data_IF_636720479391
#
_entry.id   IF_636720479391
#
_cell.length_a   1.000
_cell.length_b   1.000
_cell.length_c   1.000
_cell.angle_alpha   90.00
_cell.angle_beta   90.00
_cell.angle_gamma   90.00
#
_symmetry.space_group_name_H-M   'P 1'
#
loop_
_entity.id
_entity.type
_entity.pdbx_description
1 polymer ?
#
# COMPACT_ATOMS: atom_id res chain seq x y z
N UNK A 1 -57.73 -10.23 -22.24
CA UNK A 1 -57.16 -10.93 -21.80
C UNK A 1 -55.20 -9.86 -22.48
N UNK A 2 -54.66 -9.75 -21.87
CA UNK A 2 -53.38 -9.03 -22.35
C UNK A 2 -53.23 -8.95 -21.46
N UNK A 3 -51.78 -9.83 -20.71
CA UNK A 3 -50.91 -9.65 -19.71
C UNK A 3 -49.93 -8.72 -19.71
N UNK A 4 -49.64 -7.80 -18.87
CA UNK A 4 -48.04 -7.64 -18.87
C UNK A 4 -47.77 -7.67 -17.89
N UNK A 5 -46.47 -8.30 -18.32
CA UNK A 5 -44.96 -8.58 -17.03
C UNK A 5 -44.58 -7.49 -16.70
N UNK A 6 -44.84 -7.57 -15.18
CA UNK A 6 -44.00 -6.91 -14.19
C UNK A 6 -42.71 -6.74 -14.37
N UNK A 7 -41.78 -5.57 -15.16
CA UNK A 7 -40.63 -5.99 -14.73
C UNK A 7 -39.62 -5.49 -13.87
N UNK A 8 -39.09 -6.37 -12.93
CA UNK A 8 -38.75 -6.44 -11.94
C UNK A 8 -37.15 -5.82 -11.51
N UNK A 9 -36.65 -4.94 -11.17
CA UNK A 9 -35.80 -4.33 -11.62
C UNK A 9 -35.06 -4.94 -10.16
N UNK A 10 -33.62 -5.88 -10.60
CA UNK A 10 -33.07 -6.11 -9.25
C UNK A 10 -32.07 -5.10 -9.18
N UNK A 11 -31.94 -3.71 -8.79
CA UNK A 11 -31.13 -3.43 -8.48
C UNK A 11 -30.23 -4.19 -7.53
N UNK A 12 -29.05 -4.68 -8.21
CA UNK A 12 -27.64 -5.20 -7.62
C UNK A 12 -26.71 -3.82 -6.83
N UNK A 13 -26.85 -3.50 -5.59
CA UNK A 13 -26.60 -3.24 -4.83
C UNK A 13 -24.83 -3.48 -4.86
N UNK A 14 -24.26 -2.75 -5.70
CA UNK A 14 -22.83 -3.06 -5.55
C UNK A 14 -22.63 -2.35 -4.34
N UNK A 15 -21.55 -3.16 -3.28
CA UNK A 15 -20.79 -2.52 -2.25
C UNK A 15 -20.25 -1.76 -2.71
N UNK A 16 -20.15 -0.89 -1.78
CA UNK A 16 -19.75 0.82 -1.59
C UNK A 16 -18.16 1.29 -1.59
N UNK A 17 -17.30 0.37 -2.89
CA UNK A 17 -15.91 0.39 -2.49
C UNK A 17 -15.49 1.76 -1.63
N UNK A 18 -14.82 1.24 -0.38
CA UNK A 18 -14.56 2.61 0.70
C UNK A 18 -13.59 2.88 -0.58
N UNK A 19 -12.81 4.36 -0.95
CA UNK A 19 -11.95 5.28 -1.24
C UNK A 19 -10.79 4.45 -0.36
N UNK A 20 -9.90 3.49 -1.23
CA UNK A 20 -8.52 3.56 -0.42
C UNK A 20 -7.70 4.18 -0.49
N UNK A 21 -7.00 4.76 -0.07
CA UNK A 21 -6.14 6.03 -0.02
C UNK A 21 -5.01 5.11 -0.20
N UNK A 22 -3.76 5.33 -0.81
CA UNK A 22 -2.00 4.80 -0.96
C UNK A 22 -1.02 5.59 0.35
N UNK A 23 -0.78 5.13 0.99
CA UNK A 23 0.04 5.51 2.26
C UNK A 23 1.24 5.18 1.31
N UNK A 24 2.28 6.02 1.68
CA UNK A 24 3.56 6.33 0.92
C UNK A 24 4.43 5.46 2.34
N UNK A 25 5.28 4.64 2.10
CA UNK A 25 6.35 4.06 3.60
C UNK A 25 7.36 4.11 2.94
N UNK A 26 8.52 4.86 3.25
CA UNK A 26 9.56 5.41 3.33
C UNK A 26 10.53 3.51 3.76
N UNK A 27 11.14 3.49 2.56
CA UNK A 27 11.98 2.27 2.92
C UNK A 27 13.33 2.29 3.89
N UNK A 28 13.23 1.50 4.87
CA UNK A 28 14.51 2.05 6.58
C UNK A 28 15.99 1.27 5.54
N UNK A 29 16.56 2.02 4.72
CA UNK A 29 17.47 1.09 4.26
C UNK A 29 18.57 0.33 5.31
N UNK A 30 18.87 0.96 6.40
CA UNK A 30 19.40 -0.05 7.57
C UNK A 30 19.15 -1.27 7.47
N UNK A 31 17.85 -1.46 7.86
CA UNK A 31 17.16 -2.66 7.68
C UNK A 31 17.02 -3.65 6.87
N UNK A 32 16.69 -2.87 5.38
CA UNK A 32 16.89 -3.58 4.14
C UNK A 32 17.86 -3.99 3.75
N UNK A 33 17.76 -5.26 4.05
CA UNK A 33 19.11 -6.40 3.16
C UNK A 33 18.90 -7.30 2.41
N UNK A 34 19.91 -7.30 1.26
CA UNK A 34 19.83 -8.58 0.11
C UNK A 34 20.90 -8.80 -0.25
N UNK A 35 20.52 -9.92 -0.86
CA UNK A 35 21.58 -10.59 -1.81
C UNK A 35 21.27 -10.43 -2.96
N UNK A 36 22.38 -10.40 -3.49
CA UNK A 36 21.93 -11.02 -5.11
C UNK A 36 23.19 -11.74 -6.10
N UNK A 37 22.66 -12.85 -7.20
CA UNK A 37 23.57 -14.06 -7.58
C UNK A 37 23.20 -14.10 -8.69
N UNK A 38 23.07 -15.71 -9.51
CA UNK A 38 22.56 -16.05 -10.68
C UNK A 38 23.08 -17.10 -11.08
N UNK A 39 22.91 -17.61 -12.37
CA UNK A 39 23.43 -18.69 -13.05
C UNK A 39 23.15 -18.35 -14.30
N UNK A 40 24.18 -18.34 -15.45
CA UNK A 40 24.30 -18.55 -16.74
C UNK A 40 24.55 -19.54 -17.16
N UNK A 41 23.76 -19.99 -18.73
CA UNK A 41 24.44 -20.90 -19.45
C UNK A 41 26.29 -21.30 -19.68
N UNK A 42 26.91 -19.72 -19.00
CA UNK A 42 28.37 -19.80 -18.94
C UNK A 42 28.66 -20.33 -17.66
N UNK A 43 28.05 -20.30 -16.37
CA UNK A 43 28.69 -20.29 -15.01
C UNK A 43 27.37 -19.41 -13.88
N UNK A 44 28.16 -19.53 -12.73
CA UNK A 44 26.94 -18.83 -11.66
C UNK A 44 27.72 -17.64 -12.00
N UNK A 45 26.45 -16.61 -11.30
CA UNK A 45 26.69 -15.27 -11.33
C UNK A 45 27.23 -14.90 -9.49
N UNK A 46 28.44 -14.44 -9.53
CA UNK A 46 28.64 -14.23 -8.26
C UNK A 46 28.85 -12.74 -7.86
N UNK A 47 27.92 -11.79 -6.67
CA UNK A 47 27.93 -10.80 -6.83
C UNK A 47 29.12 -10.21 -5.57
N UNK A 48 30.09 -9.07 -5.59
CA UNK A 48 31.19 -8.92 -5.49
C UNK A 48 31.24 -7.30 -5.34
N UNK A 49 30.73 -6.73 -3.37
CA UNK A 49 30.01 -8.23 -2.91
C UNK A 49 28.79 -8.62 -2.98
N UNK A 50 28.29 -9.40 -2.44
CA UNK A 50 26.91 -10.42 -3.12
C UNK A 50 25.90 -9.60 -1.89
N UNK A 51 26.28 -8.54 -1.49
CA UNK A 51 25.18 -7.75 -0.25
C UNK A 51 24.37 -6.48 -1.52
N UNK A 52 23.49 -5.84 -0.94
CA UNK A 52 23.09 -4.49 -0.70
C UNK A 52 21.85 -4.42 -0.30
N UNK A 53 21.56 -2.87 -0.11
CA UNK A 53 20.43 -2.47 0.60
C UNK A 53 19.25 -2.10 -0.65
N UNK A 54 18.16 -1.61 -0.18
CA UNK A 54 17.26 -0.98 -0.84
C UNK A 54 17.17 0.44 0.00
N UNK A 55 16.54 1.14 -1.10
CA UNK A 55 16.04 2.87 -0.50
C UNK A 55 15.26 3.19 -1.18
N UNK A 56 14.47 4.31 -0.83
CA UNK A 56 13.35 5.25 -1.64
C UNK A 56 11.98 5.17 -0.79
N UNK A 57 10.92 4.39 -1.96
CA UNK A 57 9.59 4.57 -0.87
C UNK A 57 8.86 3.20 -1.93
N UNK A 58 7.57 2.95 -1.15
CA UNK A 58 6.42 2.03 -1.81
C UNK A 58 5.09 2.58 -1.31
N UNK A 59 4.34 2.59 -2.54
CA UNK A 59 2.66 3.09 -2.15
C UNK A 59 2.04 1.64 -1.24
N UNK A 60 1.27 1.58 -0.17
CA UNK A 60 0.64 0.52 0.68
C UNK A 60 -0.72 1.44 0.52
N UNK A 61 -1.48 0.80 -0.33
CA UNK A 61 -2.92 0.58 0.65
C UNK A 61 -3.32 0.02 1.58
N UNK A 62 -3.30 0.34 2.69
CA UNK A 62 -3.87 -0.58 4.11
C UNK A 62 -5.39 -0.25 4.76
N UNK A 63 -6.24 -1.32 5.32
CA UNK A 63 -7.25 -0.64 5.71
C UNK A 63 -7.11 -1.18 7.18
N UNK A 64 -7.56 -0.54 7.83
CA UNK A 64 -7.85 -0.96 9.77
C UNK A 64 -9.19 -1.10 9.80
N UNK A 65 -9.32 -2.02 10.52
CA UNK A 65 -10.65 -2.15 11.45
C UNK A 65 -11.04 -1.27 12.06
N UNK A 66 -11.82 -0.10 12.40
CA UNK A 66 -12.42 0.37 13.34
C UNK A 66 -12.72 0.34 14.61
N UNK A 67 -13.10 -0.80 14.63
CA UNK A 67 -12.96 -1.13 16.05
C UNK A 67 -12.35 -1.73 16.66
N UNK A 68 -11.56 -2.65 16.28
CA UNK A 68 -10.59 -3.08 17.07
C UNK A 68 -9.12 -2.33 16.62
N UNK A 69 -8.64 -1.44 15.62
CA UNK A 69 -7.73 -0.52 15.11
C UNK A 69 -6.59 -1.82 14.74
N UNK A 70 -6.81 -2.94 14.17
CA UNK A 70 -6.10 -4.07 13.35
C UNK A 70 -6.13 -4.08 12.24
N UNK A 71 -5.45 -3.54 11.19
CA UNK A 71 -5.43 -3.94 9.86
C UNK A 71 -5.94 -5.18 9.70
N UNK A 72 -6.41 -5.06 8.58
CA UNK A 72 -7.31 -5.99 8.05
C UNK A 72 -7.05 -6.68 6.37
N UNK A 73 -6.70 -5.31 5.74
CA UNK A 73 -6.15 -5.79 3.97
C UNK A 73 -5.01 -4.59 3.91
N UNK A 74 -4.65 -5.36 2.53
CA UNK A 74 -3.48 -4.41 2.37
C UNK A 74 -3.89 -4.78 0.38
N UNK A 75 -2.70 -3.38 -0.08
CA UNK A 75 -2.19 -3.72 -1.72
C UNK A 75 -0.63 -3.10 -1.86
N UNK A 76 0.22 -3.72 -2.49
CA UNK A 76 1.55 -2.66 -2.67
C UNK A 76 0.92 -2.25 -3.99
N UNK A 77 0.26 -0.80 -4.70
CA UNK A 77 0.07 -0.38 -5.50
C UNK A 77 1.37 0.16 -6.78
N UNK A 78 2.03 1.02 -5.69
CA UNK A 78 3.46 1.19 -6.47
C UNK A 78 4.46 1.56 -5.50
N UNK A 79 5.88 1.29 -6.45
CA UNK A 79 6.84 1.85 -5.46
C UNK A 79 8.19 2.82 -6.38
N UNK A 80 9.08 3.12 -5.32
CA UNK A 80 10.54 3.61 -6.03
C UNK A 80 11.34 3.21 -5.63
N UNK A 81 12.24 1.85 -5.48
CA UNK A 81 12.75 1.29 -4.54
C UNK A 81 14.19 0.78 -5.29
N UNK A 82 15.03 1.81 -4.68
CA UNK A 82 16.39 1.31 -5.33
C UNK A 82 17.86 1.32 -4.74
N UNK A 83 18.65 0.60 -5.74
CA UNK A 83 19.61 -0.18 -5.03
C UNK A 83 20.66 1.00 -4.51
N UNK A 84 21.08 0.48 -3.50
CA UNK A 84 22.35 1.27 -2.27
C UNK A 84 23.21 -0.05 -2.05
N UNK A 85 24.51 0.13 -2.65
CA UNK A 85 25.04 1.56 -3.55
C UNK A 85 24.62 1.58 -4.97
N UNK A 86 24.74 2.25 -5.87
CA UNK A 86 23.89 2.62 -7.01
C UNK A 86 24.36 1.95 -7.95
N UNK A 87 25.53 0.79 -7.45
CA UNK A 87 26.22 0.33 -8.61
C UNK A 87 26.58 -0.50 -7.98
N UNK A 88 25.91 -2.20 -8.59
CA UNK A 88 26.28 -3.33 -8.26
C UNK A 88 27.07 -3.98 -8.97
N UNK A 89 28.00 -4.98 -8.47
CA UNK A 89 29.03 -5.71 -9.44
C UNK A 89 29.02 -6.79 -9.23
N UNK A 90 28.99 -8.29 -9.92
CA UNK A 90 29.22 -8.83 -10.07
C UNK A 90 30.03 -9.94 -11.17
N UNK A 91 29.91 -10.96 -11.30
CA UNK A 91 30.74 -11.88 -12.25
C UNK A 91 30.71 -12.80 -12.11
N UNK A 92 31.02 -13.51 -13.15
CA UNK A 92 31.33 -14.98 -13.93
C UNK A 92 32.56 -15.57 -13.84
N UNK A 93 32.56 -16.18 -12.79
CA UNK A 93 33.92 -16.97 -12.48
C UNK A 93 34.47 -17.91 -13.56
N UNK A 94 36.02 -18.09 -13.97
CA UNK A 94 36.37 -18.84 -14.59
C UNK A 94 36.29 -20.05 -13.65
N UNK A 95 35.91 -21.18 -14.32
CA UNK A 95 36.45 -22.35 -14.00
C UNK A 95 38.11 -22.47 -13.49
N UNK A 96 38.50 -22.57 -14.31
CA UNK A 96 40.05 -22.52 -13.71
C UNK A 96 40.25 -20.81 -13.39
N UNK A 97 40.64 -21.21 -11.76
CA UNK A 97 41.02 -20.19 -10.75
C UNK A 97 42.07 -19.22 -10.93
N UNK A 98 43.09 -19.29 -11.54
CA UNK A 98 44.32 -18.22 -12.12
C UNK A 98 43.72 -17.72 -13.60
N UNK A 99 42.51 -18.01 -14.60
CA UNK A 99 42.30 -17.46 -15.57
C UNK A 99 41.28 -16.16 -15.10
N UNK A 100 41.32 -15.33 -15.96
CA UNK A 100 40.58 -14.20 -15.37
C UNK A 100 38.93 -14.64 -15.65
N UNK A 101 38.02 -13.40 -14.76
CA UNK A 101 36.83 -14.23 -14.96
C UNK A 101 36.23 -13.96 -16.11
N UNK A 102 34.96 -14.83 -16.38
CA UNK A 102 34.99 -14.66 -17.82
C UNK A 102 33.61 -13.55 -18.22
N UNK A 103 33.01 -13.50 -17.18
CA UNK A 103 32.48 -12.00 -17.71
C UNK A 103 32.76 -10.98 -16.06
N UNK A 104 32.46 -9.85 -15.77
CA UNK A 104 31.97 -8.75 -15.31
C UNK A 104 30.71 -8.03 -15.88
N UNK A 105 30.04 -7.77 -14.82
CA UNK A 105 28.22 -7.49 -14.39
C UNK A 105 28.57 -6.40 -13.76
N UNK A 106 27.68 -5.23 -14.55
CA UNK A 106 27.95 -3.88 -13.49
C UNK A 106 26.19 -3.86 -13.40
N UNK A 107 25.03 -3.60 -12.88
CA UNK A 107 23.84 -2.96 -12.16
C UNK A 107 24.05 -1.27 -12.00
N UNK A 108 23.53 -0.76 -12.56
CA UNK A 108 23.66 0.83 -12.30
C UNK A 108 22.17 1.45 -12.43
N UNK A 109 22.08 2.36 -11.14
CA UNK A 109 20.93 3.24 -10.87
C UNK A 109 19.67 2.30 -11.17
N UNK A 110 19.48 1.34 -10.30
CA UNK A 110 18.36 0.46 -10.60
C UNK A 110 17.47 0.88 -9.89
N UNK A 111 16.04 0.95 -10.58
CA UNK A 111 14.97 1.10 -9.36
C UNK A 111 14.04 0.76 -10.00
N UNK A 112 13.27 -0.09 -9.09
CA UNK A 112 12.17 -1.31 -9.36
C UNK A 112 10.71 -0.54 -8.30
N UNK A 113 10.00 -0.77 -9.25
CA UNK A 113 8.63 -0.80 -9.13
C UNK A 113 7.89 -1.86 -8.16
N UNK A 114 7.18 -2.04 -6.86
CA UNK A 114 6.44 -3.02 -6.69
C UNK A 114 4.93 -2.96 -6.71
N UNK A 115 4.17 -4.38 -7.06
CA UNK A 115 3.11 -4.16 -6.96
C UNK A 115 2.13 -5.43 -6.51
N UNK A 116 1.30 -5.33 -5.36
CA UNK A 116 0.73 -7.19 -5.58
C UNK A 116 -0.67 -6.67 -5.65
N UNK A 117 -1.48 -7.96 -6.04
CA UNK A 117 -2.29 -8.22 -5.49
C UNK A 117 -2.81 -8.43 -4.19
N UNK A 118 -4.57 -8.12 -3.60
CA UNK A 118 -4.89 -7.27 -2.32
C UNK A 118 -5.06 -8.52 -1.63
N UNK A 119 -4.46 -8.58 -0.50
CA UNK A 119 -4.06 -9.24 0.23
C UNK A 119 -4.55 -9.21 1.74
N UNK A 120 -5.37 -10.31 2.92
CA UNK A 120 -5.78 -10.50 4.06
C UNK A 120 -4.53 -10.01 4.92
N UNK A 121 -4.87 -9.19 6.32
CA UNK A 121 -3.92 -9.15 6.94
C UNK A 121 -4.40 -10.18 8.23
N UNK A 122 -3.65 -10.97 9.42
CA UNK A 122 -4.18 -11.67 10.11
C UNK A 122 -4.09 -10.92 11.34
N UNK A 123 -4.73 -11.21 12.92
CA UNK A 123 -4.57 -10.52 13.68
C UNK A 123 -3.07 -10.43 14.77
N UNK A 124 -2.41 -10.88 14.49
CA UNK A 124 -0.84 -10.58 14.56
C UNK A 124 -0.43 -10.01 13.55
N UNK A 125 -1.03 -9.25 12.34
CA UNK A 125 -0.30 -8.35 11.42
C UNK A 125 0.59 -9.27 10.01
N UNK A 126 0.25 -10.63 10.26
CA UNK A 126 1.14 -11.06 9.33
C UNK A 126 0.14 -11.29 8.01
N UNK A 127 0.84 -11.12 6.62
CA UNK A 127 0.31 -11.22 5.45
C UNK A 127 1.06 -12.01 4.33
N UNK A 128 0.01 -12.40 3.37
CA UNK A 128 1.10 -13.19 1.57
C UNK A 128 0.62 -12.55 0.79
N UNK A 129 0.85 -12.54 -0.24
CA UNK A 129 0.75 -12.26 -1.63
C UNK A 129 1.29 -12.60 -2.39
N UNK A 130 0.81 -12.43 -3.65
CA UNK A 130 1.91 -12.45 -4.74
C UNK A 130 2.06 -11.16 -5.66
N UNK A 131 3.60 -10.45 -5.24
CA UNK A 131 4.04 -9.29 -6.00
C UNK A 131 5.03 -10.03 -7.25
N UNK A 132 4.73 -8.52 -7.76
CA UNK A 132 5.22 -8.31 -9.12
C UNK A 132 6.34 -7.23 -8.94
N UNK A 133 7.36 -7.20 -9.48
CA UNK A 133 8.42 -6.54 -9.68
C UNK A 133 9.05 -5.66 -11.28
N UNK A 134 8.74 -4.47 -11.18
CA UNK A 134 9.09 -4.01 -12.73
C UNK A 134 10.44 -3.09 -12.10
N UNK A 135 11.48 -3.35 -13.32
CA UNK A 135 12.26 -2.44 -13.25
C UNK A 135 11.45 -0.91 -14.21
N UNK A 136 11.67 0.15 -13.54
CA UNK A 136 11.54 1.33 -14.03
C UNK A 136 12.65 2.14 -14.33
N UNK A 137 13.93 1.77 -13.55
CA UNK A 137 15.21 2.47 -14.24
C UNK A 137 16.17 1.65 -14.31
N UNK A 138 17.68 2.18 -14.74
CA UNK A 138 18.85 1.65 -14.47
C UNK A 138 19.24 0.54 -15.71
N UNK A 139 20.48 0.11 -15.58
CA UNK A 139 21.49 -0.17 -17.09
C UNK A 139 21.96 -1.44 -16.16
N UNK A 140 22.14 -2.61 -16.89
CA UNK A 140 22.94 -3.45 -17.23
C UNK A 140 24.03 -3.66 -17.72
N UNK A 141 25.44 -3.53 -17.60
CA UNK A 141 26.55 -3.20 -18.51
C UNK A 141 27.38 -5.03 -18.05
N UNK A 142 27.67 -6.11 -19.17
CA UNK A 142 27.89 -7.26 -19.16
C UNK A 142 29.35 -6.39 -20.55
N UNK A 143 30.22 -7.19 -19.97
CA UNK A 143 32.03 -6.61 -19.89
C UNK A 143 32.60 -8.47 -20.32
N UNK A 144 32.50 -8.77 -21.50
CA UNK A 144 33.02 -10.18 -21.56
C UNK A 144 34.19 -10.42 -21.66
N UNK A 145 34.76 -11.64 -21.35
CA UNK A 145 36.02 -11.37 -21.17
C UNK A 145 36.85 -11.35 -22.78
N UNK A 146 35.81 -12.22 -23.89
CA UNK A 146 36.12 -11.56 -24.96
C UNK A 146 34.97 -11.58 -25.58
N UNK A 147 35.11 -10.53 -26.63
CA UNK A 147 33.91 -9.76 -27.11
C UNK A 147 33.81 -8.56 -26.64
N UNK A 148 32.41 -8.34 -27.47
CA UNK A 148 32.24 -6.18 -27.01
C UNK A 148 31.11 -6.29 -25.73
N UNK A 149 31.48 -5.38 -24.94
CA UNK A 149 30.85 -4.94 -23.78
C UNK A 149 29.10 -4.64 -24.66
N UNK A 150 28.14 -5.08 -23.72
CA UNK A 150 26.53 -4.51 -23.73
C UNK A 150 26.29 -3.94 -23.07
N UNK A 151 25.43 -3.33 -23.16
CA UNK A 151 24.62 -1.92 -22.05
C UNK A 151 23.22 -2.49 -22.21
N UNK A 152 22.21 -2.77 -21.02
CA UNK A 152 20.58 -2.96 -21.75
C UNK A 152 20.21 -2.10 -20.42
N UNK A 153 19.34 -1.45 -20.85
CA UNK A 153 18.60 -0.91 -20.26
C UNK A 153 17.86 -1.76 -19.04
N UNK A 154 17.31 -1.65 -18.10
CA UNK A 154 16.35 -2.15 -16.92
C UNK A 154 14.91 -2.07 -17.41
N UNK A 155 14.64 -0.74 -17.52
CA UNK A 155 13.24 -0.47 -17.59
C UNK A 155 12.55 -1.03 -18.77
N UNK A 156 13.24 -1.88 -20.11
CA UNK A 156 13.03 -2.44 -21.29
C UNK A 156 12.62 -4.00 -20.97
N UNK A 157 13.31 -4.30 -19.87
CA UNK A 157 13.22 -5.87 -19.15
C UNK A 157 11.22 -5.92 -19.49
N UNK A 158 11.33 -7.80 -19.43
CA UNK A 158 9.59 -7.74 -19.06
C UNK A 158 9.89 -7.44 -17.52
N UNK A 159 8.33 -7.37 -16.78
CA UNK A 159 8.70 -7.75 -14.98
C UNK A 159 8.75 -8.94 -14.45
N UNK A 160 8.73 -9.12 -13.42
CA UNK A 160 9.63 -10.49 -12.74
C UNK A 160 7.99 -11.00 -12.84
N UNK A 161 8.45 -12.90 -12.95
CA UNK A 161 7.03 -13.60 -13.04
C UNK A 161 6.32 -13.21 -11.18
N UNK A 162 5.21 -13.68 -11.44
CA UNK A 162 4.17 -13.34 -10.30
C UNK A 162 5.18 -14.22 -9.01
N UNK A 163 5.73 -13.23 -7.84
CA UNK A 163 6.22 -13.71 -6.63
C UNK A 163 6.12 -13.96 -5.60
N UNK A 164 5.51 -15.72 -4.60
CA UNK A 164 5.11 -15.17 -3.68
C UNK A 164 5.69 -14.84 -2.45
N UNK A 165 5.58 -13.83 -1.95
CA UNK A 165 5.85 -13.31 -0.48
C UNK A 165 4.94 -12.95 0.63
N UNK A 166 5.38 -13.14 1.65
CA UNK A 166 5.19 -13.17 3.14
C UNK A 166 5.47 -11.67 3.60
N UNK A 167 5.03 -11.24 4.85
CA UNK A 167 5.59 -10.04 5.60
C UNK A 167 4.48 -9.57 6.47
N UNK A 168 4.75 -8.63 7.49
CA UNK A 168 4.13 -8.23 8.54
C UNK A 168 4.01 -6.71 8.59
N UNK A 169 2.89 -6.48 9.23
CA UNK A 169 2.05 -4.94 9.08
C UNK A 169 1.75 -4.85 10.80
N UNK A 170 2.91 -3.54 11.37
CA UNK A 170 2.15 -3.66 12.65
C UNK A 170 2.78 -1.91 12.69
N UNK A 171 2.08 -1.43 14.24
CA UNK A 171 2.24 -0.13 14.83
C UNK A 171 3.57 -0.29 15.58
N UNK A 172 4.54 0.10 15.72
CA UNK A 172 5.69 0.05 16.89
C UNK A 172 5.56 1.20 18.31
N UNK A 173 4.49 2.27 17.68
CA UNK A 173 4.15 3.10 18.43
C UNK A 173 4.73 4.83 17.99
N UNK A 174 5.36 4.72 16.84
CA UNK A 174 5.96 5.81 16.61
C UNK A 174 5.56 5.62 14.82
N UNK A 175 5.83 4.34 14.51
CA UNK A 175 6.20 4.22 13.01
C UNK A 175 4.84 2.95 13.02
N UNK A 176 4.21 3.20 11.67
CA UNK A 176 3.36 2.35 10.75
C UNK A 176 4.50 0.95 10.17
N UNK A 177 5.31 -0.24 10.66
CA UNK A 177 6.14 -0.95 9.89
C UNK A 177 5.51 -1.96 8.81
N UNK A 178 6.07 -1.60 8.17
CA UNK A 178 5.36 -3.01 6.73
C UNK A 178 6.87 -3.54 6.09
N UNK A 179 6.91 -4.94 6.32
CA UNK A 179 8.02 -5.76 6.17
C UNK A 179 7.59 -7.06 5.18
N UNK A 180 8.39 -7.11 4.39
CA UNK A 180 8.50 -7.50 2.96
C UNK A 180 9.40 -8.95 2.91
N UNK A 181 9.85 -9.68 2.84
CA UNK A 181 10.10 -11.06 2.38
C UNK A 181 10.35 -11.18 1.28
N UNK A 182 11.58 -10.83 0.16
CA UNK A 182 11.44 -10.97 -0.99
C UNK A 182 13.06 -12.17 -2.19
N UNK A 183 11.94 -12.92 -2.58
CA UNK A 183 12.80 -13.77 -3.14
C UNK A 183 12.07 -14.11 -4.81
N UNK A 184 13.29 -13.03 -5.61
CA UNK A 184 12.68 -12.79 -7.23
C UNK A 184 13.87 -13.25 -7.77
N UNK A 185 12.91 -14.22 -8.80
CA UNK A 185 14.18 -14.37 -9.66
C UNK A 185 14.13 -13.82 -11.16
N UNK A 186 14.46 -12.90 -12.22
CA UNK A 186 14.24 -12.70 -13.18
C UNK A 186 15.20 -13.65 -14.19
N UNK A 187 14.35 -14.07 -15.18
CA UNK A 187 15.10 -15.14 -16.53
C UNK A 187 14.95 -13.88 -17.62
N UNK A 188 16.41 -14.46 -18.55
CA UNK A 188 16.35 -13.95 -19.45
C UNK A 188 16.96 -14.83 -20.64
N UNK A 189 16.59 -14.82 -21.80
CA UNK A 189 16.51 -15.41 -22.72
C UNK A 189 16.70 -14.78 -23.88
N UNK A 190 18.02 -14.72 -24.40
CA UNK A 190 18.23 -14.14 -26.17
C UNK A 190 18.55 -15.25 -27.27
N UNK A 191 17.88 -16.25 -26.83
CA UNK A 191 18.44 -17.51 -27.74
C UNK A 191 19.70 -18.34 -27.60
N UNK A 192 20.70 -17.66 -27.71
CA UNK A 192 22.07 -17.76 -27.55
C UNK A 192 22.78 -18.46 -25.76
N UNK A 193 22.25 -17.52 -24.77
CA UNK A 193 22.30 -17.04 -23.73
C UNK A 193 21.21 -17.12 -22.78
N UNK A 194 21.25 -18.11 -21.78
CA UNK A 194 20.23 -17.49 -20.86
C UNK A 194 20.98 -17.27 -19.26
N UNK A 195 20.08 -16.71 -18.44
CA UNK A 195 20.68 -16.10 -17.31
C UNK A 195 19.39 -16.33 -16.41
N UNK A 196 19.66 -16.83 -15.39
CA UNK A 196 18.59 -16.37 -14.10
C UNK A 196 19.36 -15.63 -12.77
N UNK A 197 18.68 -14.43 -12.78
CA UNK A 197 19.29 -13.54 -11.67
C UNK A 197 18.45 -13.46 -10.24
N UNK A 198 18.87 -13.73 -8.87
CA UNK A 198 18.04 -14.32 -8.25
C UNK A 198 18.36 -12.57 -7.23
N UNK A 199 17.26 -12.49 -6.25
CA UNK A 199 17.42 -11.03 -5.55
C UNK A 199 16.42 -11.79 -4.18
N UNK A 200 17.31 -11.94 -3.16
CA UNK A 200 16.74 -12.50 -1.86
C UNK A 200 17.22 -11.51 -0.93
N UNK A 201 15.70 -11.45 -0.15
CA UNK A 201 16.23 -10.52 1.62
C UNK A 201 15.17 -9.79 1.72
N UNK A 202 15.21 -9.07 3.01
CA UNK A 202 13.76 -8.45 3.41
C UNK A 202 13.99 -7.44 3.70
N UNK A 203 12.77 -6.14 2.84
CA UNK A 203 12.82 -5.02 3.06
C UNK A 203 11.74 -4.67 4.18
N UNK A 204 12.53 -3.72 4.76
CA UNK A 204 11.25 -2.97 5.84
C UNK A 204 11.33 -1.62 5.45
N UNK A 205 10.05 -1.00 5.52
CA UNK A 205 9.92 0.11 4.99
C UNK A 205 8.91 0.73 6.72
N UNK A 206 8.93 2.09 6.57
CA UNK A 206 7.96 2.75 7.67
C UNK A 206 7.42 4.33 7.33
N UNK A 207 6.22 3.97 8.08
CA UNK A 207 5.43 5.37 7.76
C UNK A 207 5.24 5.99 9.12
N UNK A 208 5.67 7.36 9.25
CA UNK A 208 5.33 7.83 10.65
C UNK A 208 4.18 7.87 11.11
N UNK A 209 3.59 7.13 12.18
CA UNK A 209 2.47 7.00 12.79
C UNK A 209 1.50 8.35 12.98
N UNK A 210 2.33 9.05 13.15
CA UNK A 210 1.84 10.86 13.20
C UNK A 210 1.83 11.49 12.02
N UNK A 211 2.61 10.75 10.97
CA UNK A 211 1.87 11.18 9.16
C UNK A 211 0.85 10.75 9.12
N UNK A 212 -0.73 11.59 9.17
CA UNK A 212 -1.39 10.57 9.64
C UNK A 212 -1.81 9.80 8.52
N UNK A 213 -2.16 8.21 8.30
CA UNK A 213 -3.43 7.67 7.80
C UNK A 213 -4.20 8.51 7.73
N UNK A 214 -4.67 9.02 6.10
CA UNK A 214 -6.07 9.45 6.74
C UNK A 214 -7.15 8.87 7.78
N UNK A 215 -7.48 9.87 8.43
CA UNK A 215 -8.47 9.03 9.13
C UNK A 215 -9.87 8.74 8.51
N UNK A 216 -10.32 7.66 9.15
CA UNK A 216 -11.46 6.56 8.24
C UNK A 216 -12.70 6.97 9.25
N UNK A 217 -13.91 7.29 8.57
CA UNK A 217 -14.91 6.74 9.30
C UNK A 217 -16.14 6.03 9.14
N UNK A 218 -16.36 4.90 9.54
CA UNK A 218 -16.92 4.03 9.47
C UNK A 218 -18.61 4.18 9.87
N UNK A 219 -19.73 3.83 9.53
CA UNK A 219 -21.30 3.37 10.01
C UNK A 219 -21.68 2.39 10.09
N UNK A 220 -22.17 2.01 10.83
CA UNK A 220 -22.71 0.47 11.35
C UNK A 220 -24.07 0.72 11.80
N UNK A 221 -25.38 0.19 11.40
CA UNK A 221 -26.59 0.11 11.83
C UNK A 221 -27.58 1.58 12.14
N UNK A 222 -27.30 1.86 10.41
CA UNK A 222 -27.89 3.08 10.03
C UNK A 222 -29.52 2.69 10.03
N UNK A 223 -30.48 2.49 10.55
CA UNK A 223 -31.71 1.79 10.86
C UNK A 223 -32.53 3.04 11.08
N UNK A 224 -33.98 3.49 11.27
CA UNK A 224 -34.80 4.09 11.60
C UNK A 224 -35.48 3.96 12.43
N UNK A 225 -34.99 4.41 13.59
CA UNK A 225 -35.89 4.42 14.96
C UNK A 225 -34.64 3.71 16.15
N UNK A 226 -33.64 2.95 15.68
CA UNK A 226 -32.30 2.21 15.86
C UNK A 226 -31.15 3.44 16.45
N UNK A 227 -30.10 3.04 16.81
CA UNK A 227 -29.42 3.78 17.40
C UNK A 227 -27.91 2.83 16.44
N UNK A 228 -27.61 4.10 15.62
CA UNK A 228 -26.08 3.58 15.04
C UNK A 228 -24.88 4.22 15.62
N UNK A 229 -23.80 3.21 15.24
CA UNK A 229 -22.48 3.50 15.44
C UNK A 229 -21.30 4.19 14.62
N UNK A 230 -20.98 4.94 15.04
CA UNK A 230 -19.81 5.83 13.72
C UNK A 230 -18.30 5.46 14.51
N UNK A 231 -17.64 5.00 14.35
CA UNK A 231 -16.26 4.36 14.70
C UNK A 231 -15.15 5.56 13.85
N UNK A 232 -14.75 6.34 14.30
CA UNK A 232 -13.45 7.43 13.85
C UNK A 232 -12.23 6.89 14.57
N UNK A 233 -11.19 6.54 13.69
CA UNK A 233 -9.86 6.16 13.68
C UNK A 233 -8.98 6.69 12.95
N UNK A 234 -7.61 6.87 13.37
CA UNK A 234 -6.42 7.29 12.94
C UNK A 234 -6.49 8.89 13.25
N UNK A 235 -6.79 9.13 13.78
CA UNK A 235 -7.36 10.72 13.85
C UNK A 235 -5.64 11.38 14.73
N UNK A 236 -5.72 12.46 15.20
CA UNK A 236 -5.04 13.01 16.20
C UNK A 236 -5.22 12.32 17.30
N UNK A 237 -4.20 12.19 18.41
CA UNK A 237 -4.46 11.67 19.85
C UNK A 237 -4.67 12.21 20.67
N UNK A 238 -5.60 11.79 21.66
CA UNK A 238 -6.26 13.01 22.26
C UNK A 238 -6.56 14.38 22.31
N UNK A 239 -6.91 14.27 20.88
CA UNK A 239 -7.98 15.83 19.87
C UNK A 239 -9.39 15.62 19.94
N UNK A 240 -9.75 16.94 20.26
CA UNK A 240 -11.24 16.79 19.62
C UNK A 240 -11.60 16.64 18.56
N UNK A 241 -12.63 15.72 18.72
CA UNK A 241 -13.12 15.34 17.34
C UNK A 241 -14.60 15.42 17.25
N UNK A 242 -15.11 16.00 15.92
CA UNK A 242 -16.31 16.16 15.32
C UNK A 242 -17.16 15.21 14.94
N UNK A 243 -18.38 14.94 14.67
CA UNK A 243 -19.06 14.44 13.83
C UNK A 243 -20.46 15.26 13.29
N UNK A 244 -19.93 15.27 11.64
CA UNK A 244 -20.81 16.28 10.46
C UNK A 244 -21.80 15.30 10.12
N UNK A 245 -22.86 15.60 9.79
CA UNK A 245 -23.67 15.02 8.79
C UNK A 245 -24.55 15.80 7.58
N UNK A 246 -24.93 15.49 6.45
CA UNK A 246 -25.64 16.46 5.41
C UNK A 246 -26.58 15.92 5.19
N UNK A 247 -27.92 16.62 4.64
CA UNK A 247 -28.95 16.08 3.78
C UNK A 247 -28.60 16.53 2.46
N UNK A 248 -28.27 17.74 2.12
CA UNK A 248 -27.85 18.40 1.02
C UNK A 248 -26.63 17.74 -0.33
N UNK A 249 -26.25 16.61 0.58
CA UNK A 249 -24.80 15.60 -0.52
C UNK A 249 -23.40 16.63 -0.40
N UNK A 250 -22.56 16.53 -1.47
CA UNK A 250 -21.04 16.42 -0.96
C UNK A 250 -21.38 17.82 -1.48
N UNK A 251 -19.95 18.59 -1.53
CA UNK A 251 -19.88 19.48 -1.03
C UNK A 251 -18.49 20.42 -0.46
N UNK A 252 -17.80 21.49 -0.37
CA UNK A 252 -17.03 22.02 -0.08
C UNK A 252 -16.74 23.29 1.08
N UNK A 253 -17.49 22.90 2.26
CA UNK A 253 -17.84 23.79 3.01
C UNK A 253 -16.24 23.91 4.31
N UNK A 254 -16.05 25.49 4.38
CA UNK A 254 -15.02 25.75 5.01
C UNK A 254 -15.26 26.00 6.46
N UNK A 255 -14.23 25.24 7.60
CA UNK A 255 -14.61 25.21 9.00
C UNK A 255 -13.79 25.99 9.65
N UNK A 256 -13.76 27.16 9.64
CA UNK A 256 -12.44 28.09 10.59
C UNK A 256 -12.02 27.81 11.53
N UNK A 257 -12.80 26.86 12.04
CA UNK A 257 -12.37 26.55 13.58
C UNK A 257 -11.48 25.79 13.47
N UNK A 258 -11.62 24.96 12.97
CA UNK A 258 -10.87 23.96 12.50
C UNK A 258 -9.66 23.98 11.42
N UNK A 259 -9.81 24.75 10.67
CA UNK A 259 -9.06 25.01 9.78
C UNK A 259 -8.94 23.65 8.83
N UNK A 260 -10.17 23.36 7.87
CA UNK A 260 -10.20 21.97 7.89
C UNK A 260 -11.41 22.26 6.29
N UNK A 261 -11.56 22.02 5.30
CA UNK A 261 -12.50 21.93 4.44
C UNK A 261 -13.45 20.49 4.38
N UNK A 262 -14.83 20.37 4.98
CA UNK A 262 -15.78 19.26 4.72
C UNK A 262 -16.19 18.74 3.22
N UNK A 263 -16.38 18.18 2.90
CA UNK A 263 -15.79 17.40 1.28
C UNK A 263 -18.27 17.15 1.66
N UNK A 264 -18.83 17.68 2.47
CA UNK A 264 -20.00 17.49 2.23
C UNK A 264 -20.75 18.75 2.40
N UNK A 265 -21.63 19.17 1.92
CA UNK A 265 -22.60 20.72 1.90
C UNK A 265 -23.43 20.73 2.72
N UNK A 266 -23.21 21.92 3.39
CA UNK A 266 -24.32 22.49 4.56
C UNK A 266 -24.37 21.82 5.87
N UNK A 267 -23.12 21.61 5.90
CA UNK A 267 -22.25 20.38 7.37
C UNK A 267 -23.40 20.66 8.76
N UNK A 268 -24.29 19.82 8.98
CA UNK A 268 -24.60 20.42 10.65
C UNK A 268 -24.09 19.01 11.58
N UNK A 269 -23.67 19.57 12.84
CA UNK A 269 -23.26 18.63 13.54
C UNK A 269 -23.97 17.92 14.41
N UNK A 270 -23.22 16.08 14.24
CA UNK A 270 -23.95 14.96 14.84
C UNK A 270 -23.64 15.09 16.10
N UNK A 271 -24.16 14.85 16.91
CA UNK A 271 -24.07 14.63 18.12
C UNK A 271 -22.89 15.42 19.16
N UNK A 272 -22.02 15.31 20.07
CA UNK A 272 -21.36 15.62 21.12
C UNK A 272 -20.04 15.61 20.63
N UNK A 273 -19.20 17.22 20.78
CA UNK A 273 -17.92 16.61 21.17
C UNK A 273 -17.34 15.61 21.53
N UNK A 274 -16.69 14.66 21.40
CA UNK A 274 -15.46 13.89 22.00
C UNK A 274 -14.32 13.85 21.79
N UNK A 275 -13.61 13.50 23.31
CA UNK A 275 -12.09 13.23 22.96
C UNK A 275 -11.92 11.98 22.02
N UNK A 276 -10.53 11.80 21.25
CA UNK A 276 -10.31 10.66 20.44
C UNK A 276 -9.46 10.13 21.98
N UNK A 277 -8.70 9.15 21.64
CA UNK A 277 -8.34 8.09 23.03
C UNK A 277 -7.09 8.30 22.88
N UNK A 278 -5.74 7.70 23.21
CA UNK A 278 -3.88 8.14 23.40
C UNK A 278 -4.03 7.09 21.96
N UNK A 279 -5.08 6.76 20.77
CA UNK A 279 -4.86 5.89 19.43
C UNK A 279 -5.18 6.84 18.40
N UNK A 280 -5.88 7.80 18.91
CA UNK A 280 -6.65 8.58 17.97
C UNK A 280 -8.01 8.11 17.68
N UNK A 281 -8.49 7.56 18.11
CA UNK A 281 -9.83 6.76 17.99
C UNK A 281 -11.33 7.60 18.53
N UNK A 282 -12.28 7.61 18.41
CA UNK A 282 -13.65 7.74 19.43
C UNK A 282 -14.50 7.00 18.83
N UNK A 283 -15.82 7.14 19.01
CA UNK A 283 -16.92 6.52 18.61
C UNK A 283 -18.75 7.00 19.04
N UNK A 284 -19.20 7.49 18.33
CA UNK A 284 -20.43 8.23 18.51
C UNK A 284 -21.26 6.67 18.21
N UNK A 285 -22.47 7.16 19.66
CA UNK A 285 -23.51 6.14 19.09
C UNK A 285 -25.24 7.01 19.14
N UNK A 286 -25.04 7.19 18.30
CA UNK A 286 -26.50 8.16 18.16
C UNK A 286 -27.65 7.74 17.29
N UNK A 287 -29.19 8.02 18.34
CA UNK A 287 -30.17 7.32 17.66
C UNK A 287 -30.26 8.11 16.23
N UNK A 288 -31.24 7.46 15.64
CA UNK A 288 -31.68 7.45 14.40
C UNK A 288 -33.41 7.94 14.13
N UNK A 289 -33.88 8.76 13.90
CA UNK A 289 -35.29 9.44 14.04
C UNK A 289 -35.90 8.40 12.74
N UNK A 290 -37.18 7.84 13.65
CA UNK A 290 -37.84 6.49 12.82
C UNK A 290 -38.60 7.17 11.74
N UNK A 291 -38.50 8.62 11.38
CA UNK A 291 -39.09 9.07 10.16
C UNK A 291 -38.16 9.09 9.33
N UNK A 292 -36.87 9.41 9.21
CA UNK A 292 -35.96 8.94 8.54
C UNK A 292 -35.67 8.01 7.41
N UNK A 293 -36.31 7.02 7.38
CA UNK A 293 -36.30 5.68 6.32
C UNK A 293 -35.82 6.39 5.66
N UNK A 294 -34.96 5.89 4.31
CA UNK A 294 -35.16 6.24 2.85
C UNK A 294 -34.03 7.28 2.82
N UNK A 295 -34.08 8.28 3.82
CA UNK A 295 -32.69 9.99 3.44
C UNK A 295 -31.81 9.10 3.23
N UNK A 296 -31.27 9.67 2.09
CA UNK A 296 -29.54 9.71 1.81
C UNK A 296 -29.42 10.86 2.84
N UNK A 297 -27.99 10.33 3.40
CA UNK A 297 -27.66 10.87 4.45
C UNK A 297 -26.04 10.89 4.13
N UNK A 298 -24.93 12.13 3.81
CA UNK A 298 -23.71 11.72 4.69
C UNK A 298 -22.99 12.38 5.26
N UNK A 299 -22.38 11.32 6.12
CA UNK A 299 -21.37 11.70 7.33
C UNK A 299 -20.02 12.45 6.57
N UNK A 300 -19.36 12.73 7.88
CA UNK A 300 -17.55 13.12 8.07
C UNK A 300 -17.48 13.21 9.41
N UNK A 301 -16.04 12.73 9.64
CA UNK A 301 -15.83 13.35 10.90
C UNK A 301 -14.61 13.93 10.57
N UNK A 302 -14.37 15.11 11.82
CA UNK A 302 -12.81 15.89 11.88
C UNK A 302 -12.22 16.69 12.81
N UNK A 303 -11.18 16.44 12.70
CA UNK A 303 -10.44 17.56 14.23
C UNK A 303 -9.86 18.69 13.32
N UNK A 304 -8.85 19.07 14.32
CA UNK A 304 -8.11 20.60 13.28
C UNK A 304 -6.92 20.11 12.18
N UNK A 305 -7.65 20.72 11.37
CA UNK A 305 -6.92 20.23 10.13
C UNK A 305 -7.25 19.12 9.67
N UNK A 306 -7.46 18.36 9.92
CA UNK A 306 -7.73 16.83 9.72
C UNK A 306 -9.36 16.55 9.48
N UNK A 307 -9.57 15.25 8.24
CA UNK A 307 -10.55 14.76 7.99
C UNK A 307 -10.86 13.68 7.78
N UNK A 308 -12.17 13.01 8.05
CA UNK A 308 -12.29 11.67 7.60
C UNK A 308 -12.52 11.44 5.94
N UNK A 309 -12.60 10.45 5.17
CA UNK A 309 -13.60 9.99 4.08
C UNK A 309 -15.30 10.75 3.85
N UNK A 310 -16.11 10.53 3.44
CA UNK A 310 -17.15 10.91 3.33
C UNK A 310 -17.98 9.66 3.20
N UNK A 311 -18.96 9.29 4.48
CA UNK A 311 -20.15 7.89 4.60
C UNK A 311 -20.86 8.73 3.82
N UNK A 312 -21.43 8.08 2.67
CA UNK A 312 -22.66 7.87 1.90
C UNK A 312 -23.27 6.85 2.08
N UNK A 313 -24.18 7.01 2.56
CA UNK A 313 -25.52 5.74 3.23
C UNK A 313 -27.04 6.70 3.30
N UNK A 314 -27.60 5.40 2.62
CA UNK A 314 -29.31 5.67 3.19
C UNK A 314 -29.99 5.11 4.61
N UNK A 315 -30.64 5.48 5.28
CA UNK A 315 -31.09 5.11 6.15
C UNK A 315 -31.94 3.84 6.08
N UNK A 316 -32.17 2.51 6.20
CA UNK A 316 -32.81 1.69 6.27
C UNK A 316 -34.14 1.84 7.16
#
# INVERSE_FOLDING_TARGET
>A
MKTLPFLATILLSAPLAMAQTDHTFDVVTGQSQFHYGGTTSLGDIVGRPNNFRLTGSMAVNLTKDASTGLFTDGQMTSGALATNPTTLHAVVPNPISFLPDLADLYIRDAVFSVTSDAFTVDAAGNYSTMIILTAVSGEVEVVPLIGATTITPLASSDPSDPTPVTGMVYDDGTNVVFTLAMDVTFQFDDGTTSADIWIDGNAVSAHDSGSTLPPTLAVSNLNAGQTATFDFVDGDANAPSFLAYSLAGLGATWIAQLNVFLDIANPTQAGPMLMSNALGQTTWNLPIPGNAAGASVWFQAIQHSVKTNVAAEVVQ
#
